data_IF_593253190604
#
_entry.id   IF_593253190604
#
_cell.length_a   1.000
_cell.length_b   1.000
_cell.length_c   1.000
_cell.angle_alpha   90.00
_cell.angle_beta   90.00
_cell.angle_gamma   90.00
#
_symmetry.space_group_name_H-M   'P 1'
#
loop_
_entity.id
_entity.type
_entity.pdbx_description
1 polymer ?
#
# COMPACT_ATOMS: atom_id res chain seq x y z
N UNK A 1 -48.57 53.47 -14.05
CA UNK A 1 -48.36 52.16 -15.05
C UNK A 1 -46.45 52.24 -14.78
N UNK A 2 -46.14 51.62 -14.65
CA UNK A 2 -44.38 51.53 -13.78
C UNK A 2 -43.88 49.68 -13.87
N UNK A 3 -43.86 49.56 -15.26
CA UNK A 3 -43.25 47.76 -15.29
C UNK A 3 -42.19 47.97 -14.78
N UNK A 4 -41.36 47.12 -13.86
CA UNK A 4 -40.84 46.56 -13.76
C UNK A 4 -39.77 45.55 -14.19
N UNK A 5 -39.02 44.95 -14.87
CA UNK A 5 -38.64 44.09 -15.40
C UNK A 5 -38.19 43.05 -14.30
N UNK A 6 -39.03 41.87 -14.42
CA UNK A 6 -38.19 41.26 -13.57
C UNK A 6 -36.69 40.31 -14.36
N UNK A 7 -35.69 40.69 -13.58
CA UNK A 7 -34.39 39.73 -14.09
C UNK A 7 -34.10 38.55 -13.65
N UNK A 8 -35.25 37.40 -14.42
CA UNK A 8 -34.40 35.88 -13.71
C UNK A 8 -33.48 35.97 -14.03
N UNK A 9 -32.58 35.66 -12.95
CA UNK A 9 -31.40 35.39 -12.74
C UNK A 9 -31.26 33.52 -12.48
N UNK A 10 -31.25 33.04 -13.68
CA UNK A 10 -31.19 31.29 -14.29
C UNK A 10 -29.76 31.45 -13.86
N UNK A 11 -29.57 31.16 -12.20
CA UNK A 11 -28.11 30.44 -11.96
C UNK A 11 -27.98 29.07 -13.12
N UNK A 12 -27.32 28.78 -13.64
CA UNK A 12 -27.27 27.44 -14.24
C UNK A 12 -25.59 27.49 -13.54
N UNK A 13 -25.99 26.37 -12.71
CA UNK A 13 -24.70 25.75 -11.94
C UNK A 13 -24.48 25.06 -12.99
N UNK A 14 -23.28 25.55 -14.07
CA UNK A 14 -22.73 24.89 -14.94
C UNK A 14 -21.50 23.39 -14.08
N UNK A 15 -21.92 22.12 -14.05
CA UNK A 15 -20.76 21.12 -13.42
C UNK A 15 -19.71 21.52 -14.28
N UNK A 16 -18.74 22.10 -13.50
CA UNK A 16 -17.37 22.00 -14.14
C UNK A 16 -17.14 21.13 -14.58
N UNK A 17 -16.43 21.22 -15.70
CA UNK A 17 -16.13 19.58 -16.50
C UNK A 17 -14.81 19.67 -16.05
N UNK A 18 -14.47 18.07 -15.17
CA UNK A 18 -12.84 18.01 -14.28
C UNK A 18 -13.40 16.90 -13.18
N UNK A 19 -12.17 16.08 -12.66
CA UNK A 19 -12.13 15.36 -11.89
C UNK A 19 -12.53 15.68 -10.74
N UNK A 20 -12.86 17.00 -10.12
CA UNK A 20 -13.51 17.47 -8.90
C UNK A 20 -14.67 16.95 -8.37
N UNK A 21 -16.23 16.68 -8.98
CA UNK A 21 -17.10 16.23 -8.67
C UNK A 21 -16.90 14.51 -8.00
N UNK A 22 -15.95 14.01 -9.08
CA UNK A 22 -15.76 12.12 -8.90
C UNK A 22 -14.89 12.56 -7.31
N UNK A 23 -13.85 13.61 -7.00
CA UNK A 23 -12.97 13.37 -6.08
C UNK A 23 -13.66 13.98 -4.57
N UNK A 24 -14.93 14.71 -4.89
CA UNK A 24 -15.85 14.91 -3.62
C UNK A 24 -16.83 13.70 -3.40
N UNK A 25 -17.34 13.29 -4.45
CA UNK A 25 -18.08 12.01 -4.10
C UNK A 25 -17.11 10.61 -3.38
N UNK A 26 -15.88 10.48 -3.78
CA UNK A 26 -14.85 9.53 -3.15
C UNK A 26 -14.41 10.19 -2.14
N UNK A 27 -14.20 11.20 -1.67
CA UNK A 27 -14.16 11.77 -0.51
C UNK A 27 -14.82 11.34 0.92
N UNK A 28 -16.59 11.56 -0.04
CA UNK A 28 -17.52 11.60 1.26
C UNK A 28 -17.69 10.12 1.58
N UNK A 29 -17.46 9.09 0.19
CA UNK A 29 -17.64 7.83 0.41
C UNK A 29 -16.40 6.89 1.12
N UNK A 30 -15.08 7.68 1.19
CA UNK A 30 -14.19 7.86 2.41
C UNK A 30 -14.38 8.02 3.76
N UNK A 31 -14.72 9.10 4.08
CA UNK A 31 -15.63 9.54 5.51
C UNK A 31 -16.21 8.62 5.73
N UNK A 32 -17.39 7.99 5.18
CA UNK A 32 -18.48 7.39 5.36
C UNK A 32 -18.15 5.65 5.30
N UNK A 33 -16.34 5.27 5.47
CA UNK A 33 -16.46 3.75 5.46
C UNK A 33 -16.67 3.18 4.19
N UNK A 34 -17.30 3.52 3.07
CA UNK A 34 -17.90 3.28 1.96
C UNK A 34 -16.56 2.58 0.66
N UNK A 35 -15.21 1.29 1.53
CA UNK A 35 -14.41 0.92 0.57
C UNK A 35 -14.41 0.33 -0.57
N UNK A 36 -16.30 -0.08 -0.70
CA UNK A 36 -16.52 -1.43 -1.98
C UNK A 36 -16.77 -0.18 -3.36
N UNK A 37 -17.37 1.31 -2.92
CA UNK A 37 -17.94 2.51 -3.60
C UNK A 37 -16.47 2.42 -4.27
N UNK A 38 -15.66 3.45 -3.30
CA UNK A 38 -14.51 3.62 -4.00
C UNK A 38 -13.16 2.66 -4.45
N UNK A 39 -13.46 1.52 -4.22
CA UNK A 39 -12.83 0.31 -5.37
C UNK A 39 -12.98 0.38 -6.53
N UNK A 40 -14.72 0.44 -6.71
CA UNK A 40 -15.01 0.52 -7.78
C UNK A 40 -15.25 1.66 -9.00
N UNK A 41 -14.89 2.69 -8.05
CA UNK A 41 -14.91 4.24 -9.03
C UNK A 41 -13.36 3.75 -9.93
N UNK A 42 -13.86 3.92 -11.19
CA UNK A 42 -12.45 3.88 -12.21
C UNK A 42 -12.42 5.64 -12.32
N UNK A 43 -11.20 6.03 -12.55
CA UNK A 43 -11.08 7.18 -12.60
C UNK A 43 -11.98 7.79 -14.06
N UNK A 44 -12.40 8.75 -14.02
CA UNK A 44 -12.89 9.59 -15.22
C UNK A 44 -12.24 9.91 -16.62
N UNK A 45 -12.77 10.21 -17.58
CA UNK A 45 -11.73 10.51 -18.66
C UNK A 45 -10.67 11.60 -18.35
N UNK A 46 -11.05 12.96 -17.38
CA UNK A 46 -10.23 14.04 -17.76
C UNK A 46 -8.58 13.37 -16.68
N UNK A 47 -8.78 12.37 -16.15
CA UNK A 47 -7.92 11.51 -15.61
C UNK A 47 -7.32 11.08 -16.40
N UNK A 48 -7.38 10.40 -17.18
CA UNK A 48 -7.01 9.55 -18.03
C UNK A 48 -6.53 11.07 -19.15
N UNK A 49 -6.84 11.36 -19.53
CA UNK A 49 -6.05 13.28 -21.00
C UNK A 49 -4.95 13.72 -19.94
N UNK A 50 -5.47 13.88 -17.85
CA UNK A 50 -4.40 14.42 -17.57
C UNK A 50 -4.06 13.91 -16.18
N UNK A 51 -3.07 12.32 -16.55
CA UNK A 51 -3.42 11.68 -15.05
C UNK A 51 -2.10 12.36 -14.12
N UNK A 52 -1.59 13.40 -14.52
CA UNK A 52 -1.00 14.32 -13.10
C UNK A 52 -1.95 15.20 -12.72
N UNK A 53 -3.09 15.68 -12.78
CA UNK A 53 -4.00 16.18 -12.40
C UNK A 53 -3.66 16.30 -10.61
N UNK A 54 -3.77 17.14 -9.75
CA UNK A 54 -3.88 16.71 -8.39
C UNK A 54 -5.15 16.29 -7.58
N UNK A 55 -6.17 16.37 -8.34
CA UNK A 55 -7.25 16.03 -7.95
C UNK A 55 -7.43 14.22 -8.86
N UNK A 56 -6.72 14.04 -9.85
CA UNK A 56 -6.55 12.55 -9.97
C UNK A 56 -5.49 11.77 -9.49
N UNK A 57 -4.53 12.43 -8.95
CA UNK A 57 -3.55 11.58 -8.27
C UNK A 57 -4.61 11.36 -6.80
N UNK A 58 -5.20 12.31 -6.75
CA UNK A 58 -5.75 11.96 -4.98
C UNK A 58 -6.97 10.98 -5.51
N UNK A 59 -7.63 10.93 -6.89
CA UNK A 59 -8.30 9.90 -6.92
C UNK A 59 -8.06 8.33 -6.48
N UNK A 60 -6.76 8.74 -6.96
CA UNK A 60 -5.70 7.33 -7.26
C UNK A 60 -5.55 6.95 -6.54
N UNK A 61 -5.05 7.73 -5.33
CA UNK A 61 -4.89 7.50 -3.79
C UNK A 61 -6.19 6.70 -2.62
N UNK A 62 -7.75 7.57 -3.15
CA UNK A 62 -8.21 7.34 -2.26
C UNK A 62 -8.74 5.51 -3.09
N UNK A 63 -8.59 5.57 -4.04
CA UNK A 63 -8.97 4.15 -4.50
C UNK A 63 -8.00 3.11 -4.09
N UNK A 64 -6.63 2.96 -4.17
CA UNK A 64 -5.19 2.53 -3.91
C UNK A 64 -5.55 1.97 -2.03
N UNK A 65 -6.23 3.24 -1.54
CA UNK A 65 -6.12 2.83 -0.16
C UNK A 65 -7.74 1.76 0.24
N UNK A 66 -8.70 1.97 -0.54
CA UNK A 66 -10.22 1.30 -0.99
C UNK A 66 -9.81 -0.32 -1.11
N UNK A 67 -9.24 -0.38 -2.17
CA UNK A 67 -8.74 -1.64 -2.60
C UNK A 67 -7.72 -2.19 -1.63
N UNK A 68 -7.28 -1.80 -0.82
CA UNK A 68 -6.06 -2.06 -0.02
C UNK A 68 -6.82 -2.51 1.31
N UNK A 69 -7.54 -2.25 1.39
CA UNK A 69 -8.25 -2.06 2.87
C UNK A 69 -9.53 -3.39 2.58
N UNK A 70 -10.27 -3.35 1.53
CA UNK A 70 -11.06 -4.67 1.00
C UNK A 70 -10.11 -5.45 0.99
N UNK A 71 -8.87 -5.81 0.63
CA UNK A 71 -8.04 -6.75 0.47
C UNK A 71 -7.42 -7.94 1.74
N UNK A 72 -8.15 -6.49 2.51
CA UNK A 72 -7.59 -6.70 4.07
C UNK A 72 -8.18 -7.22 5.09
N UNK A 73 -9.62 -7.12 5.14
CA UNK A 73 -10.88 -8.13 5.52
C UNK A 73 -11.18 -9.13 5.42
N UNK A 74 -10.44 -9.64 4.55
CA UNK A 74 -9.79 -11.33 3.74
C UNK A 74 -8.74 -11.17 5.25
N UNK A 75 -7.62 -10.32 5.85
CA UNK A 75 -6.69 -11.33 6.24
C UNK A 75 -7.51 -12.05 7.78
N UNK A 76 -6.65 -12.96 8.12
CA UNK A 76 -7.03 -13.52 9.57
C UNK A 76 -6.14 -12.81 10.61
N UNK A 77 -6.73 -12.64 11.80
CA UNK A 77 -6.30 -12.33 12.77
C UNK A 77 -4.81 -11.85 13.14
N UNK A 78 -4.24 -11.06 13.04
CA UNK A 78 -2.81 -10.41 13.25
C UNK A 78 -1.44 -11.07 11.75
N UNK A 79 -2.47 -11.61 10.93
CA UNK A 79 -1.59 -11.66 9.40
C UNK A 79 -1.35 -10.35 8.77
N UNK A 80 -0.13 -10.29 8.51
CA UNK A 80 0.36 -9.26 7.58
C UNK A 80 -0.43 -8.78 5.87
N UNK A 81 -0.58 -9.76 5.62
CA UNK A 81 -1.44 -9.90 4.59
C UNK A 81 -2.34 -10.99 4.30
N UNK A 82 -3.43 -10.65 3.22
CA UNK A 82 -4.76 -11.78 3.06
C UNK A 82 -4.09 -13.05 2.40
N UNK A 83 -5.14 -13.93 2.64
CA UNK A 83 -4.74 -15.81 2.30
C UNK A 83 -5.38 -15.65 0.63
N UNK A 84 -4.03 -16.71 0.00
CA UNK A 84 -4.41 -16.48 -1.53
C UNK A 84 -6.29 -16.98 -1.98
N UNK A 85 -6.57 -16.13 -1.94
CA UNK A 85 -8.01 -15.83 -2.84
C UNK A 85 -8.08 -15.06 -4.16
N UNK A 86 -9.13 -15.31 -4.81
CA UNK A 86 -9.01 -14.52 -5.64
C UNK A 86 -9.75 -13.49 -5.87
N UNK A 87 -10.59 -12.62 -4.73
CA UNK A 87 -10.81 -11.47 -4.11
C UNK A 87 -9.54 -10.88 -3.57
N UNK A 88 -8.93 -11.53 -2.43
CA UNK A 88 -7.67 -10.35 -2.32
C UNK A 88 -6.58 -10.37 -3.67
N UNK A 89 -6.62 -11.19 -4.62
CA UNK A 89 -5.96 -10.73 -5.75
C UNK A 89 -6.63 -9.52 -6.11
N UNK A 90 -7.50 -9.50 -6.44
CA UNK A 90 -8.36 -8.55 -7.59
C UNK A 90 -8.17 -7.19 -6.86
N UNK A 91 -8.01 -7.35 -5.59
CA UNK A 91 -8.22 -6.22 -4.34
C UNK A 91 -6.71 -5.54 -4.48
N UNK A 92 -5.49 -6.49 -4.12
CA UNK A 92 -4.36 -6.15 -4.45
C UNK A 92 -4.04 -5.73 -5.68
N UNK A 93 -4.23 -6.22 -6.77
CA UNK A 93 -3.88 -5.62 -7.96
C UNK A 93 -4.44 -4.73 -8.46
N UNK A 94 -5.71 -3.93 -7.89
CA UNK A 94 -6.18 -2.58 -7.92
C UNK A 94 -5.03 -1.88 -6.98
N UNK A 95 -5.02 -2.23 -5.62
CA UNK A 95 -3.98 -1.63 -5.00
C UNK A 95 -2.79 -0.91 -5.59
N UNK A 96 -2.20 -1.93 -5.70
CA UNK A 96 -0.85 -1.92 -6.13
C UNK A 96 -0.73 -0.81 -7.95
N UNK A 97 -1.97 -0.84 -8.77
CA UNK A 97 -1.60 0.26 -9.80
C UNK A 97 -2.48 1.24 -9.70
N UNK A 98 -3.05 1.61 -8.94
CA UNK A 98 -3.83 2.76 -8.32
C UNK A 98 -2.53 3.43 -7.31
N UNK A 99 -2.32 2.71 -6.61
CA UNK A 99 -0.58 3.90 -5.46
C UNK A 99 -0.02 3.94 -6.44
N UNK A 100 0.41 3.19 -7.61
CA UNK A 100 1.64 3.15 -7.90
C UNK A 100 1.22 4.77 -9.63
N UNK A 101 -0.16 4.91 -9.71
CA UNK A 101 -1.08 6.26 -10.44
C UNK A 101 -0.97 7.08 -9.48
N UNK A 102 -1.35 6.94 -8.21
CA UNK A 102 -1.17 8.33 -7.25
C UNK A 102 0.14 8.53 -6.75
N UNK A 103 1.53 8.57 -7.41
CA UNK A 103 2.48 9.06 -6.56
C UNK A 103 2.75 10.81 -7.06
N UNK A 104 2.76 11.54 -5.77
CA UNK A 104 2.78 12.85 -5.72
C UNK A 104 1.60 13.36 -5.44
N UNK A 105 0.68 12.32 -4.79
CA UNK A 105 -1.17 12.85 -4.14
C UNK A 105 -1.04 13.54 -3.02
N UNK A 106 -0.06 13.79 -2.47
CA UNK A 106 0.34 14.12 -1.06
C UNK A 106 1.72 14.89 -1.12
N UNK A 107 1.99 16.26 -1.01
CA UNK A 107 2.94 16.78 -0.31
C UNK A 107 3.87 16.26 0.21
N UNK A 108 5.24 16.41 -0.51
CA UNK A 108 6.12 16.14 0.34
C UNK A 108 6.86 16.07 1.01
N UNK A 109 6.82 14.92 2.41
CA UNK A 109 7.49 15.04 3.40
C UNK A 109 6.14 15.33 4.62
N UNK A 110 4.84 15.54 3.81
CA UNK A 110 3.55 15.51 4.66
C UNK A 110 2.78 14.07 5.48
N UNK A 111 2.48 13.63 6.36
CA UNK A 111 2.07 12.58 6.97
C UNK A 111 1.27 11.65 6.18
N UNK A 112 0.76 12.46 5.24
CA UNK A 112 -0.41 11.89 3.59
C UNK A 112 1.01 11.13 3.04
N UNK A 113 2.07 11.94 2.68
CA UNK A 113 2.76 11.46 1.87
C UNK A 113 3.24 9.96 2.22
N UNK A 114 3.82 9.94 3.66
CA UNK A 114 4.09 8.79 4.15
C UNK A 114 3.19 7.62 4.85
N UNK A 115 1.83 8.38 4.71
CA UNK A 115 0.84 6.92 4.59
C UNK A 115 0.93 6.58 3.30
N UNK A 116 0.62 7.33 2.57
CA UNK A 116 0.49 7.17 1.02
C UNK A 116 1.54 5.89 0.29
N UNK A 117 2.64 6.24 0.66
CA UNK A 117 4.21 5.35 0.35
C UNK A 117 4.03 4.02 1.48
N UNK A 118 3.77 4.22 2.39
CA UNK A 118 3.79 2.88 3.34
C UNK A 118 2.26 1.89 2.64
N UNK A 119 1.47 2.38 2.95
CA UNK A 119 0.35 1.51 1.68
C UNK A 119 0.49 0.86 0.70
N UNK A 120 1.65 1.69 -0.32
CA UNK A 120 2.04 1.77 -1.29
C UNK A 120 2.57 0.34 -1.48
N UNK A 121 3.89 0.36 -0.88
CA UNK A 121 4.65 -0.62 -0.08
C UNK A 121 4.04 -2.07 0.53
N UNK A 122 3.15 -1.76 1.31
CA UNK A 122 2.62 -2.74 1.91
C UNK A 122 1.46 -3.57 0.80
N UNK A 123 1.03 -2.80 -0.34
CA UNK A 123 0.10 -3.41 -1.43
C UNK A 123 1.04 -4.25 -2.38
N UNK A 124 2.33 -3.65 -2.35
CA UNK A 124 3.63 -4.59 -3.22
C UNK A 124 3.89 -5.75 -2.32
N UNK A 125 3.97 -5.86 -1.03
CA UNK A 125 4.92 -6.75 -0.40
C UNK A 125 3.25 -7.75 -0.38
N UNK A 126 2.24 -7.91 0.12
CA UNK A 126 0.73 -8.53 -0.06
C UNK A 126 0.81 -9.23 -1.17
N UNK A 127 0.86 -8.30 -2.51
CA UNK A 127 0.70 -9.14 -3.91
C UNK A 127 1.89 -9.70 -4.49
N UNK A 128 3.00 -9.48 -3.89
CA UNK A 128 4.11 -10.50 -4.14
C UNK A 128 3.69 -12.34 -4.13
N UNK A 129 3.02 -12.31 -3.34
CA UNK A 129 2.45 -13.58 -2.89
C UNK A 129 1.52 -14.05 -4.00
N UNK A 130 1.02 -13.29 -4.93
CA UNK A 130 -0.34 -13.46 -5.68
C UNK A 130 0.33 -13.61 -7.41
N UNK A 131 1.74 -13.55 -7.25
CA UNK A 131 2.67 -13.08 -8.71
C UNK A 131 3.49 -14.66 -9.02
N UNK A 132 3.66 -14.72 -10.23
CA UNK A 132 4.74 -15.54 -10.97
C UNK A 132 5.94 -15.11 -10.02
N UNK A 133 6.96 -15.97 -9.88
CA UNK A 133 8.13 -15.71 -8.76
C UNK A 133 9.43 -14.52 -9.27
N UNK A 134 9.05 -14.34 -10.64
CA UNK A 134 9.69 -13.22 -11.05
C UNK A 134 9.22 -11.86 -10.45
N UNK A 135 8.29 -11.85 -10.96
CA UNK A 135 6.90 -10.04 -10.88
C UNK A 135 7.16 -10.14 -9.14
N UNK A 136 6.70 -11.36 -8.48
CA UNK A 136 6.91 -11.23 -7.19
C UNK A 136 7.84 -10.63 -6.55
N UNK A 137 9.17 -11.14 -6.74
CA UNK A 137 10.85 -10.55 -6.35
C UNK A 137 10.79 -9.12 -7.14
N UNK A 138 10.12 -8.55 -8.04
CA UNK A 138 9.92 -7.58 -8.27
C UNK A 138 9.33 -6.43 -7.26
N UNK A 139 8.32 -6.89 -7.21
CA UNK A 139 7.55 -6.58 -6.10
C UNK A 139 8.16 -6.20 -4.69
N UNK A 140 8.32 -7.53 -4.21
CA UNK A 140 9.56 -7.42 -3.07
C UNK A 140 10.31 -6.31 -3.29
N UNK A 141 11.29 -6.12 -3.96
CA UNK A 141 12.02 -5.21 -4.17
C UNK A 141 11.54 -4.07 -4.50
N UNK A 142 10.30 -3.37 -5.04
CA UNK A 142 9.94 -2.28 -4.79
C UNK A 142 9.30 -1.94 -3.78
N UNK A 143 8.76 -3.07 -2.72
CA UNK A 143 8.27 -2.83 -1.24
C UNK A 143 9.32 -2.55 -0.68
N UNK A 144 10.32 -3.38 -0.28
CA UNK A 144 11.52 -2.43 0.60
C UNK A 144 12.48 -1.61 0.08
N UNK A 145 12.44 -1.15 -0.99
CA UNK A 145 13.09 0.40 -1.38
C UNK A 145 11.94 1.03 -0.64
N UNK A 146 10.53 1.35 -1.04
CA UNK A 146 9.77 2.63 -0.52
C UNK A 146 10.02 2.24 1.12
N UNK A 147 9.81 1.22 1.88
CA UNK A 147 9.86 0.76 3.19
C UNK A 147 10.93 1.83 3.86
N UNK A 148 12.22 1.43 3.01
CA UNK A 148 13.30 1.49 3.15
C UNK A 148 13.64 3.77 3.48
N UNK A 149 12.42 4.15 2.76
CA UNK A 149 12.40 6.09 2.39
C UNK A 149 11.51 6.36 3.29
N UNK A 150 10.46 5.54 4.13
CA UNK A 150 9.71 6.05 5.46
C UNK A 150 10.76 6.29 6.42
N UNK A 151 10.33 6.83 7.56
CA UNK A 151 10.66 7.27 8.71
C UNK A 151 10.76 6.37 9.92
N UNK A 152 11.83 5.93 10.71
CA UNK A 152 11.75 4.96 11.36
C UNK A 152 11.11 5.07 12.60
N UNK A 153 10.20 3.38 12.33
CA UNK A 153 9.17 3.06 13.62
C UNK A 153 9.64 1.50 14.04
N UNK A 154 8.77 1.21 15.20
CA UNK A 154 9.23 -0.37 15.27
C UNK A 154 7.64 -0.93 13.77
N UNK A 155 6.87 0.09 13.77
CA UNK A 155 6.08 -0.83 12.92
C UNK A 155 6.74 -1.11 10.95
N UNK A 156 7.34 0.30 10.74
CA UNK A 156 8.22 0.17 9.44
C UNK A 156 9.57 -0.68 9.52
N UNK A 157 10.35 -0.73 10.40
CA UNK A 157 10.74 -1.92 10.90
C UNK A 157 10.45 -3.23 10.55
N UNK A 158 9.69 -3.69 11.35
CA UNK A 158 8.65 -5.31 11.76
C UNK A 158 7.84 -5.52 9.78
N UNK A 159 7.24 -4.17 9.36
CA UNK A 159 7.19 -4.28 7.68
C UNK A 159 8.39 -5.16 6.64
N UNK A 160 9.47 -3.92 6.93
CA UNK A 160 10.66 -4.06 6.35
C UNK A 160 11.04 -5.57 6.70
N UNK A 161 11.22 -5.81 7.51
CA UNK A 161 11.28 -7.51 8.04
C UNK A 161 10.51 -8.67 7.72
N UNK A 162 9.48 -8.32 7.40
CA UNK A 162 8.60 -9.33 6.91
C UNK A 162 8.54 -9.49 5.60
N UNK A 163 9.08 -8.18 4.62
CA UNK A 163 9.52 -8.52 3.29
C UNK A 163 10.53 -8.82 3.00
N UNK A 164 11.35 -8.78 3.81
CA UNK A 164 12.81 -9.56 3.88
C UNK A 164 12.52 -10.63 3.96
N UNK A 165 12.03 -11.23 4.89
CA UNK A 165 11.81 -12.65 5.02
C UNK A 165 10.93 -13.13 3.96
N UNK A 166 10.39 -12.52 3.20
CA UNK A 166 9.54 -13.00 1.96
C UNK A 166 10.61 -13.06 0.81
N UNK A 167 11.22 -12.21 0.68
CA UNK A 167 12.42 -12.41 0.08
C UNK A 167 13.47 -13.57 0.19
N UNK A 168 13.59 -13.86 1.60
CA UNK A 168 14.74 -15.29 1.88
C UNK A 168 13.75 -16.61 1.80
N UNK A 169 12.34 -16.53 1.07
CA UNK A 169 11.76 -17.79 0.96
C UNK A 169 11.52 -17.85 -0.14
N UNK A 170 12.21 -17.13 -1.12
CA UNK A 170 11.81 -17.26 -2.67
C UNK A 170 12.55 -17.97 -2.76
N UNK A 171 12.18 -19.59 -3.66
CA UNK A 171 13.39 -20.57 -4.37
C UNK A 171 13.71 -20.03 -5.58
N UNK A 172 13.55 -19.54 -6.01
CA UNK A 172 13.71 -18.16 -8.07
C UNK A 172 15.24 -17.79 -7.19
N UNK A 173 15.31 -17.12 -6.10
CA UNK A 173 16.40 -16.52 -5.59
C UNK A 173 17.64 -17.55 -5.36
N UNK A 174 18.80 -17.03 -5.80
CA UNK A 174 20.35 -17.26 -5.50
C UNK A 174 19.97 -17.61 -3.38
N UNK A 175 21.05 -18.53 -3.23
CA UNK A 175 20.92 -19.18 -1.54
C UNK A 175 21.76 -17.40 -1.03
N UNK A 176 22.84 -17.20 -1.92
CA UNK A 176 23.21 -16.13 -0.85
C UNK A 176 22.25 -15.19 -0.75
N UNK A 177 21.62 -14.36 -1.67
CA UNK A 177 20.57 -13.93 -2.10
C UNK A 177 19.61 -14.40 -0.77
N UNK A 178 19.08 -14.69 -0.95
CA UNK A 178 17.85 -15.75 0.47
C UNK A 178 18.53 -15.75 1.57
N UNK A 179 19.98 -15.85 1.84
CA UNK A 179 20.74 -15.48 3.03
C UNK A 179 20.72 -14.02 3.88
N UNK A 180 21.27 -13.56 2.72
CA UNK A 180 21.31 -12.01 2.87
C UNK A 180 19.87 -11.70 3.62
N UNK A 181 18.63 -11.46 2.40
CA UNK A 181 17.49 -11.35 3.41
C UNK A 181 16.57 -12.21 4.45
N UNK A 182 17.34 -13.28 4.82
CA UNK A 182 16.95 -13.61 6.44
C UNK A 182 17.84 -12.91 7.40
N UNK A 183 19.29 -12.56 6.87
CA UNK A 183 19.85 -12.01 8.26
C UNK A 183 18.86 -10.35 7.96
N UNK A 184 18.68 -9.68 6.90
CA UNK A 184 17.92 -8.56 6.89
C UNK A 184 16.70 -8.15 7.55
N UNK A 185 16.30 -9.99 7.52
CA UNK A 185 14.87 -9.69 8.30
C UNK A 185 15.18 -9.85 10.11
N UNK A 186 16.27 -10.61 10.24
CA UNK A 186 16.13 -10.85 11.27
C UNK A 186 16.58 -9.42 11.92
N UNK A 187 17.77 -8.71 11.54
CA UNK A 187 17.58 -7.38 12.31
C UNK A 187 16.58 -6.51 12.28
N UNK A 188 15.79 -6.48 10.97
CA UNK A 188 14.87 -4.93 10.93
C UNK A 188 14.15 -5.66 12.24
N UNK A 189 13.52 -7.14 12.39
CA UNK A 189 13.26 -7.57 13.39
C UNK A 189 13.47 -7.11 15.10
N UNK A 190 14.72 -7.38 15.16
CA UNK A 190 15.28 -6.73 15.98
C UNK A 190 14.92 -5.40 16.09
N UNK A 191 15.66 -4.70 15.72
CA UNK A 191 15.32 -2.97 15.72
C UNK A 191 14.05 -2.86 16.33
N UNK A 192 12.80 -3.37 15.49
CA UNK A 192 11.39 -3.19 16.26
C UNK A 192 11.50 -3.61 17.71
N UNK A 193 11.80 -4.45 18.31
CA UNK A 193 11.70 -5.23 19.34
C UNK A 193 12.71 -3.94 19.90
N UNK A 194 13.55 -3.41 19.67
CA UNK A 194 14.68 -2.66 20.28
C UNK A 194 13.79 -0.92 20.96
N UNK A 195 12.90 -0.78 19.94
CA UNK A 195 12.15 0.48 19.83
C UNK A 195 11.14 0.80 20.82
N UNK A 196 10.46 -0.23 21.67
CA UNK A 196 9.61 -0.17 22.97
C UNK A 196 8.20 -0.77 21.80
N UNK A 197 7.84 -1.55 21.63
CA UNK A 197 7.02 -1.83 20.62
C UNK A 197 5.92 -1.84 21.47
N UNK A 198 4.12 -1.75 20.66
CA UNK A 198 3.31 -2.29 21.21
C UNK A 198 3.48 -3.82 21.11
N UNK A 199 2.73 -4.55 22.51
CA UNK A 199 2.58 -6.13 22.15
C UNK A 199 2.18 -6.88 20.81
N UNK A 200 1.57 -6.60 20.57
CA UNK A 200 1.48 -6.46 18.81
C UNK A 200 2.68 -7.02 17.88
N UNK A 201 3.27 -5.95 17.55
CA UNK A 201 4.56 -5.16 16.97
C UNK A 201 5.08 -6.37 17.74
N UNK A 202 5.44 -6.77 19.07
CA UNK A 202 6.56 -7.11 19.36
C UNK A 202 6.48 -8.39 18.82
N UNK A 203 5.03 -9.24 19.19
CA UNK A 203 4.55 -10.40 18.80
C UNK A 203 5.12 -10.75 17.15
N UNK A 204 4.82 -10.10 16.84
CA UNK A 204 5.26 -10.09 15.22
C UNK A 204 6.76 -10.24 15.05
N UNK A 205 7.46 -9.61 15.38
CA UNK A 205 8.80 -9.11 15.48
C UNK A 205 9.91 -10.14 16.05
N UNK A 206 9.58 -10.97 16.92
CA UNK A 206 9.48 -12.21 17.02
C UNK A 206 9.25 -13.08 16.55
N UNK A 207 8.28 -13.19 16.03
CA UNK A 207 8.26 -14.33 15.12
C UNK A 207 8.62 -14.46 13.30
N UNK A 208 8.66 -13.12 13.21
CA UNK A 208 9.71 -12.71 12.22
C UNK A 208 11.05 -12.89 12.17
N UNK A 209 11.86 -12.92 13.63
CA UNK A 209 13.02 -13.40 13.70
C UNK A 209 13.18 -14.40 14.00
N UNK A 210 12.37 -14.59 14.44
CA UNK A 210 12.81 -16.58 14.61
C UNK A 210 12.21 -17.48 13.09
N UNK A 211 11.63 -16.94 12.45
CA UNK A 211 11.18 -17.01 11.11
C UNK A 211 12.24 -17.30 10.23
N UNK A 212 12.98 -16.28 10.17
CA UNK A 212 14.79 -15.64 9.46
C UNK A 212 15.19 -16.42 9.68
N UNK A 213 15.44 -16.52 11.51
CA UNK A 213 17.06 -17.75 11.74
C UNK A 213 16.01 -19.38 10.91
N UNK A 214 15.12 -19.25 11.29
CA UNK A 214 14.66 -21.41 10.61
C UNK A 214 15.01 -20.82 9.16
N UNK A 215 14.92 -20.03 8.43
CA UNK A 215 15.08 -19.61 6.82
C UNK A 215 16.49 -19.71 6.74
N UNK A 216 17.65 -19.02 7.13
CA UNK A 216 18.95 -18.96 7.38
C UNK A 216 19.31 -20.53 8.13
N UNK A 217 19.12 -20.92 8.55
CA UNK A 217 19.62 -22.55 9.34
C UNK A 217 19.41 -23.70 8.11
N UNK A 218 17.86 -23.15 7.04
CA UNK A 218 18.06 -24.04 5.92
C UNK A 218 18.83 -24.04 4.46
N UNK A 219 19.68 -22.73 4.99
CA UNK A 219 20.50 -22.26 3.72
C UNK A 219 22.00 -22.93 3.74
N UNK A 220 22.66 -23.51 2.78
CA UNK A 220 24.57 -23.58 2.90
C UNK A 220 25.15 -22.31 3.05
N UNK A 221 25.90 -22.02 4.23
CA UNK A 221 26.86 -21.05 4.04
C UNK A 221 26.06 -20.27 4.74
N UNK A 222 25.28 -20.05 5.59
CA UNK A 222 24.02 -18.89 5.87
C UNK A 222 24.10 -19.05 7.50
N UNK A 223 25.77 -18.87 8.09
CA UNK A 223 26.05 -18.59 9.33
C UNK A 223 25.57 -17.29 10.14
N UNK A 224 24.80 -17.17 11.10
CA UNK A 224 24.59 -15.83 12.23
C UNK A 224 24.00 -15.03 11.56
N UNK A 225 22.81 -15.67 12.11
CA UNK A 225 21.13 -15.13 11.78
C UNK A 225 20.30 -15.15 12.78
#
# INVERSE_FOLDING_TARGET
MRSLPLLLLLGACAALPGPTPQLERMTKAQTEGRDAANAAEVAESDCLTQPSDPACLRIQAIRGRACLALARTEAAAGAACPPPTASARRNLDCAVDAYGKAQGAAPAGSADAVNLAENAARAQYCASGFRPPAEGVALLRQARSGIAGLPATAERDLLGASAALAMAQRPALASSERCAAAREAARLAGRALDSGPSSSVADAARATRNAASQEAAGLTNCAGV
#
